data_IF_422629203415
#
_entry.id   IF_422629203415
#
_cell.length_a   1.000
_cell.length_b   1.000
_cell.length_c   1.000
_cell.angle_alpha   90.00
_cell.angle_beta   90.00
_cell.angle_gamma   90.00
#
_symmetry.space_group_name_H-M   'P 1'
#
loop_
_entity.id
_entity.type
_entity.pdbx_description
1 polymer ?
#
# COMPACT_ATOMS: atom_id res chain seq x y z
N UNK A 1 -2.80 -10.11 -5.78
CA UNK A 1 -3.34 -10.51 -4.40
C UNK A 1 -3.25 -12.44 -4.92
N UNK A 2 -3.15 -13.16 -3.39
CA UNK A 2 -3.08 -14.45 -3.91
C UNK A 2 -2.35 -15.47 -4.86
N UNK A 3 -0.82 -14.71 -4.45
CA UNK A 3 0.22 -15.05 -5.32
C UNK A 3 1.59 -13.78 -4.88
N UNK A 4 2.27 -15.06 -4.80
CA UNK A 4 3.94 -13.74 -4.46
C UNK A 4 4.06 -12.46 -5.37
N UNK A 5 4.01 -11.20 -4.51
CA UNK A 5 4.59 -10.12 -5.34
C UNK A 5 5.60 -10.45 -6.13
N UNK A 6 5.49 -9.93 -7.40
CA UNK A 6 6.59 -10.19 -8.61
C UNK A 6 7.63 -9.00 -8.61
N UNK A 7 8.52 -9.34 -7.11
CA UNK A 7 9.73 -8.72 -6.82
C UNK A 7 10.72 -9.71 -7.01
N UNK A 8 11.74 -8.62 -7.42
CA UNK A 8 13.60 -9.61 -7.06
C UNK A 8 13.68 -9.79 -5.92
N UNK A 9 13.02 -10.47 -5.21
CA UNK A 9 13.51 -11.11 -3.66
C UNK A 9 13.46 -12.67 -3.46
N UNK A 10 14.41 -13.40 -2.80
CA UNK A 10 14.15 -14.52 -2.94
C UNK A 10 12.62 -15.44 -1.99
N UNK A 11 11.77 -16.26 -2.42
CA UNK A 11 10.52 -16.54 -2.33
C UNK A 11 10.71 -16.53 -0.75
N UNK A 12 11.60 -16.87 0.14
CA UNK A 12 11.87 -16.71 1.41
C UNK A 12 11.11 -15.40 2.22
N UNK A 13 11.37 -14.22 1.79
CA UNK A 13 11.59 -12.98 1.76
C UNK A 13 10.10 -12.17 1.39
N UNK A 14 9.29 -12.95 0.22
CA UNK A 14 8.26 -12.83 -0.20
C UNK A 14 7.11 -13.05 0.53
N UNK A 15 5.88 -12.73 1.13
CA UNK A 15 4.60 -13.01 1.62
C UNK A 15 3.50 -12.57 0.49
N UNK A 16 2.66 -13.66 0.25
CA UNK A 16 1.38 -13.11 -0.99
C UNK A 16 0.11 -12.17 0.38
N UNK A 17 -0.37 -11.38 -0.26
CA UNK A 17 -1.70 -10.69 -0.10
C UNK A 17 -3.00 -11.98 0.16
N UNK A 18 -3.38 -12.14 0.48
CA UNK A 18 -4.67 -12.73 0.44
C UNK A 18 -5.64 -12.85 1.76
N UNK A 19 -6.62 -13.98 2.05
CA UNK A 19 -7.31 -14.64 2.67
C UNK A 19 -6.74 -15.31 3.51
N UNK A 20 -6.13 -15.45 4.75
CA UNK A 20 -5.22 -16.47 5.39
C UNK A 20 -6.31 -17.18 6.47
N UNK A 21 -6.39 -18.51 6.57
CA UNK A 21 -6.73 -19.88 7.32
C UNK A 21 -5.78 -20.95 7.72
N UNK A 22 -6.07 -20.47 9.29
CA UNK A 22 -4.83 -21.16 10.04
C UNK A 22 -3.19 -20.91 9.31
N UNK A 23 -2.65 -19.49 9.41
CA UNK A 23 -1.45 -19.58 9.02
C UNK A 23 -1.59 -19.67 7.40
N UNK A 24 -2.13 -20.57 6.81
CA UNK A 24 -2.40 -20.77 5.22
C UNK A 24 -2.98 -20.03 4.45
N UNK A 25 -2.68 -19.52 3.05
CA UNK A 25 -3.43 -19.51 1.85
C UNK A 25 -4.89 -19.49 1.77
N UNK A 26 -6.02 -18.90 1.55
CA UNK A 26 -6.95 -19.67 1.67
C UNK A 26 -8.00 -18.89 0.57
N UNK A 27 -7.86 -19.65 -0.25
CA UNK A 27 -8.52 -19.51 -1.83
C UNK A 27 -10.31 -19.85 -1.93
N UNK A 28 -11.25 -19.10 -1.45
CA UNK A 28 -12.68 -19.58 -1.44
C UNK A 28 -13.27 -20.09 -2.38
N UNK A 29 -13.84 -21.14 -2.08
CA UNK A 29 -14.26 -22.00 -3.56
C UNK A 29 -15.86 -21.85 -3.07
N UNK A 30 -16.27 -21.19 -2.09
CA UNK A 30 -18.13 -20.72 -2.22
C UNK A 30 -17.91 -19.66 -1.62
N UNK A 31 -17.24 -18.74 -2.09
CA UNK A 31 -17.09 -16.56 -0.93
C UNK A 31 -18.57 -16.49 -0.65
N UNK A 32 -19.44 -16.92 -1.29
CA UNK A 32 -20.76 -16.39 -0.86
C UNK A 32 -21.36 -16.93 0.87
N UNK A 33 -20.18 -18.15 1.25
CA UNK A 33 -20.40 -18.82 2.36
C UNK A 33 -19.45 -18.79 3.29
N UNK A 34 -18.38 -18.50 2.43
CA UNK A 34 -16.97 -18.88 3.16
C UNK A 34 -16.29 -17.17 3.74
N UNK A 35 -16.79 -16.29 3.30
CA UNK A 35 -16.62 -15.52 3.80
C UNK A 35 -17.39 -14.43 3.76
N UNK A 36 -17.00 -13.18 4.91
CA UNK A 36 -18.00 -12.09 5.01
C UNK A 36 -17.68 -11.24 4.69
N UNK A 37 -18.59 -10.70 3.01
CA UNK A 37 -18.35 -9.97 2.06
C UNK A 37 -18.29 -8.14 2.78
N UNK A 38 -19.14 -7.65 4.31
CA UNK A 38 -19.02 -6.79 4.74
C UNK A 38 -17.73 -6.54 5.63
N UNK A 39 -17.41 -7.74 6.46
CA UNK A 39 -15.49 -7.69 7.11
C UNK A 39 -14.58 -6.94 6.32
N UNK A 40 -14.56 -8.30 5.20
CA UNK A 40 -13.93 -7.91 3.87
C UNK A 40 -13.83 -6.34 3.50
N UNK A 41 -14.86 -5.93 3.35
CA UNK A 41 -15.12 -4.37 2.32
C UNK A 41 -14.46 -3.20 2.85
N UNK A 42 -14.34 -3.41 4.53
CA UNK A 42 -13.40 -2.20 5.21
C UNK A 42 -12.34 -2.86 5.74
N UNK A 43 -11.35 -4.15 5.16
CA UNK A 43 -10.16 -4.47 5.49
C UNK A 43 -9.92 -5.16 6.55
N UNK A 44 -11.20 -5.95 7.31
CA UNK A 44 -10.68 -6.82 8.28
C UNK A 44 -10.84 -8.16 7.41
N UNK A 45 -11.85 -8.92 7.97
CA UNK A 45 -11.77 -10.70 8.26
C UNK A 45 -10.54 -11.59 8.32
N UNK A 46 -10.17 -12.37 7.87
CA UNK A 46 -8.82 -13.41 7.55
C UNK A 46 -8.02 -12.62 6.51
N UNK A 47 -8.21 -11.36 5.66
CA UNK A 47 -7.51 -10.53 4.79
C UNK A 47 -6.23 -10.09 5.48
N UNK A 48 -5.21 -11.07 5.03
CA UNK A 48 -3.83 -10.68 5.40
C UNK A 48 -3.32 -9.69 4.21
N UNK A 49 -2.43 -8.27 4.02
CA UNK A 49 -1.52 -7.80 3.19
C UNK A 49 -0.40 -7.30 3.53
N UNK A 50 0.77 -6.98 2.70
CA UNK A 50 2.26 -6.89 2.80
C UNK A 50 2.07 -5.18 2.74
N UNK A 51 2.88 -4.14 3.43
CA UNK A 51 3.43 -3.05 3.32
C UNK A 51 3.57 -2.68 1.92
N UNK A 52 4.03 -3.83 0.89
CA UNK A 52 4.46 -3.40 -0.58
C UNK A 52 4.02 -3.60 -0.99
N UNK A 53 2.39 -4.46 -1.03
CA UNK A 53 1.24 -4.96 -1.36
C UNK A 53 0.55 -3.12 -1.47
N UNK A 54 0.50 -2.68 -0.34
CA UNK A 54 -0.52 -1.52 0.18
C UNK A 54 0.16 -0.22 -0.54
N UNK A 55 1.64 -0.20 -0.75
CA UNK A 55 2.41 0.93 -1.38
C UNK A 55 2.67 0.51 -2.74
N UNK A 56 1.88 -0.53 -3.50
CA UNK A 56 1.49 -0.60 -4.49
C UNK A 56 0.21 -0.17 -5.08
N UNK A 57 -1.19 -0.62 -4.30
CA UNK A 57 -2.22 0.60 -4.46
C UNK A 57 -2.53 1.43 -4.24
N UNK A 58 -1.52 2.73 -3.32
CA UNK A 58 -1.41 3.52 -3.50
C UNK A 58 -0.67 3.91 -5.01
N UNK A 59 0.62 3.64 -5.41
CA UNK A 59 1.17 3.67 -6.54
C UNK A 59 0.50 3.70 -7.94
N UNK A 60 -1.06 2.49 -8.03
CA UNK A 60 -1.41 2.39 -9.19
C UNK A 60 -2.22 3.28 -8.81
N UNK A 61 -2.91 3.80 -7.96
CA UNK A 61 -4.25 4.87 -7.79
C UNK A 61 -3.17 6.26 -8.34
N UNK A 62 -2.31 6.77 -7.74
CA UNK A 62 -1.23 7.69 -8.11
C UNK A 62 -1.17 7.36 -9.70
N UNK A 63 -0.75 6.71 -10.36
CA UNK A 63 -0.53 6.30 -11.08
C UNK A 63 -1.50 6.04 -12.64
N UNK A 64 -2.49 6.71 -12.59
CA UNK A 64 -3.83 6.98 -12.75
C UNK A 64 -4.49 5.50 -13.20
N UNK A 65 -4.36 4.57 -12.32
CA UNK A 65 -5.14 3.16 -12.42
C UNK A 65 -3.99 1.82 -12.85
N UNK A 66 -2.92 2.80 -13.13
CA UNK A 66 -2.00 1.60 -14.20
C UNK A 66 -0.65 1.02 -12.98
N UNK A 67 -1.05 -0.35 -12.58
CA UNK A 67 -0.15 -1.01 -11.46
C UNK A 67 1.21 -1.29 -12.09
N UNK A 68 2.21 -0.96 -11.77
CA UNK A 68 3.46 -1.12 -12.27
C UNK A 68 4.33 -2.37 -11.73
N UNK A 69 5.03 -3.19 -12.31
CA UNK A 69 5.70 -3.93 -11.48
C UNK A 69 6.98 -3.29 -10.41
N UNK A 70 7.28 -3.91 -9.11
CA UNK A 70 8.08 -3.36 -8.37
C UNK A 70 9.40 -4.09 -8.49
N UNK A 71 10.84 -3.21 -8.72
CA UNK A 71 11.99 -3.36 -9.23
C UNK A 71 12.44 -3.08 -7.56
N UNK A 72 13.72 -3.64 -7.70
CA UNK A 72 14.57 -3.43 -6.34
C UNK A 72 15.79 -3.17 -7.52
N UNK A 73 16.18 -4.20 -8.37
CA UNK A 73 17.18 -4.37 -9.12
C UNK A 73 17.34 -3.50 -10.31
N UNK A 74 18.09 -2.04 -10.71
CA UNK A 74 18.14 -1.36 -11.62
C UNK A 74 18.87 -1.90 -13.22
N UNK A 75 19.99 -2.54 -12.30
CA UNK A 75 21.23 -2.90 -13.46
C UNK A 75 21.69 -4.54 -13.03
N UNK A 76 22.35 -5.19 -13.75
CA UNK A 76 23.26 -6.55 -13.53
C UNK A 76 24.89 -5.73 -14.01
N UNK A 77 25.86 -5.88 -13.37
CA UNK A 77 27.19 -5.27 -14.21
C UNK A 77 28.13 -6.54 -13.60
N UNK A 78 29.02 -6.70 -14.67
CA UNK A 78 30.02 -7.63 -14.42
C UNK A 78 31.00 -7.15 -13.76
N UNK A 79 32.18 -8.30 -13.86
CA UNK A 79 33.50 -7.38 -13.24
C UNK A 79 34.12 -6.86 -14.03
N UNK A 80 34.75 -5.70 -14.28
CA UNK A 80 35.19 -5.30 -15.12
C UNK A 80 33.78 -4.08 -15.67
N UNK A 81 32.98 -4.05 -15.49
CA UNK A 81 32.12 -3.07 -15.89
C UNK A 81 30.84 -3.23 -17.19
N UNK A 82 30.94 -4.02 -17.46
CA UNK A 82 30.08 -4.31 -18.67
C UNK A 82 28.79 -4.92 -18.17
N UNK A 83 27.56 -3.98 -18.57
CA UNK A 83 26.58 -3.73 -18.25
C UNK A 83 25.58 -5.07 -18.73
N UNK A 84 25.43 -6.26 -18.17
CA UNK A 84 24.48 -7.47 -18.38
C UNK A 84 23.33 -7.49 -18.53
N UNK A 85 22.39 -6.69 -17.71
CA UNK A 85 21.10 -6.33 -17.96
C UNK A 85 21.26 -5.37 -17.27
N UNK A 86 19.70 -4.62 -17.92
CA UNK A 86 19.39 -3.22 -17.05
C UNK A 86 17.64 -3.52 -16.84
N UNK A 87 17.26 -3.13 -16.06
CA UNK A 87 15.61 -3.34 -16.05
C UNK A 87 15.16 -2.34 -16.07
N UNK A 88 14.13 -2.26 -17.53
CA UNK A 88 13.22 -1.17 -17.45
C UNK A 88 11.62 -1.07 -16.64
N UNK A 89 11.05 -0.06 -16.22
CA UNK A 89 9.81 0.06 -16.07
C UNK A 89 8.64 -1.35 -16.96
N UNK A 90 7.67 -1.79 -15.64
CA UNK A 90 7.00 -2.60 -16.49
C UNK A 90 5.58 -2.01 -15.94
N UNK A 91 4.51 -2.65 -16.93
CA UNK A 91 3.21 -2.66 -16.36
C UNK A 91 2.46 -4.15 -15.90
N UNK A 92 2.61 -4.42 -14.49
CA UNK A 92 1.90 -5.71 -14.26
C UNK A 92 0.37 -5.36 -14.55
N UNK A 93 -0.90 -4.42 -15.09
CA UNK A 93 -2.23 -4.16 -15.36
C UNK A 93 -2.53 -3.13 -15.37
N UNK A 94 -3.80 -2.68 -15.41
CA UNK A 94 -4.90 -1.91 -15.06
C UNK A 94 -5.84 -2.10 -14.78
N UNK A 95 -5.99 -2.16 -13.09
CA UNK A 95 -6.78 -2.94 -12.26
C UNK A 95 -8.24 -1.80 -12.20
N UNK A 96 -8.12 -0.66 -12.64
CA UNK A 96 -8.92 0.60 -12.87
C UNK A 96 -8.81 1.47 -13.66
N UNK A 97 -9.51 2.03 -14.10
CA UNK A 97 -9.82 3.26 -14.99
C UNK A 97 -9.01 4.35 -14.53
N UNK A 98 -8.69 5.44 -15.34
CA UNK A 98 -7.59 6.35 -15.51
C UNK A 98 -9.23 6.99 -14.62
N UNK A 99 -10.06 7.50 -15.02
CA UNK A 99 -11.43 8.22 -14.07
C UNK A 99 -11.47 8.11 -12.56
N UNK A 100 -11.65 6.19 -12.37
CA UNK A 100 -11.83 5.90 -11.39
C UNK A 100 -10.53 6.10 -10.05
N UNK A 101 -9.48 6.63 -10.68
CA UNK A 101 -7.81 6.82 -9.74
C UNK A 101 -7.87 8.22 -9.36
N UNK A 102 -8.39 9.14 -10.92
CA UNK A 102 -8.55 10.33 -9.90
C UNK A 102 -9.29 10.57 -9.36
N UNK A 103 -10.85 9.80 -9.68
CA UNK A 103 -11.61 10.56 -8.63
C UNK A 103 -11.14 10.20 -6.91
N UNK A 104 -10.69 8.87 -7.17
CA UNK A 104 -10.34 7.87 -5.99
C UNK A 104 -9.22 9.18 -5.36
N UNK A 105 -8.19 9.74 -6.39
CA UNK A 105 -7.00 10.42 -5.53
C UNK A 105 -7.71 11.62 -5.10
N UNK A 106 -8.61 12.56 -5.49
CA UNK A 106 -9.67 13.55 -4.83
C UNK A 106 -10.42 13.13 -3.75
N UNK A 107 -10.56 12.05 -3.46
CA UNK A 107 -11.64 11.25 -2.16
C UNK A 107 -10.44 11.35 -0.97
N UNK A 108 -9.26 10.55 -1.78
CA UNK A 108 -8.14 10.62 -0.58
C UNK A 108 -7.01 11.56 -0.27
N UNK A 109 -7.36 12.84 -1.26
CA UNK A 109 -7.01 14.33 -0.85
C UNK A 109 -7.68 14.72 0.34
N UNK A 110 -9.13 14.39 0.16
CA UNK A 110 -9.53 15.05 1.22
C UNK A 110 -9.75 14.71 2.46
N UNK A 111 -9.36 13.14 2.74
CA UNK A 111 -8.87 12.63 4.13
C UNK A 111 -7.79 12.88 4.68
N UNK A 112 -6.73 13.80 3.46
CA UNK A 112 -5.94 14.34 4.71
C UNK A 112 -5.85 15.95 4.58
N UNK A 113 -6.70 16.79 3.94
CA UNK A 113 -6.90 17.71 4.15
C UNK A 113 -8.47 18.43 5.27
N UNK A 114 -9.06 17.27 5.35
CA UNK A 114 -9.96 17.71 6.95
C UNK A 114 -10.62 16.62 7.12
N UNK A 115 -9.98 15.12 6.82
CA UNK A 115 -10.19 13.78 7.63
C UNK A 115 -9.46 12.82 8.48
N UNK A 116 -9.43 12.10 8.42
CA UNK A 116 -8.89 10.95 9.39
C UNK A 116 -7.35 11.11 9.16
N UNK A 117 -6.66 11.10 8.62
CA UNK A 117 -5.26 11.75 8.16
C UNK A 117 -4.63 12.93 7.77
N UNK A 118 -4.90 13.62 8.38
CA UNK A 118 -4.52 15.75 8.43
C UNK A 118 -3.43 15.53 9.01
N UNK A 119 -2.54 14.49 9.91
CA UNK A 119 -1.33 14.35 10.89
C UNK A 119 -0.19 14.40 9.13
N UNK A 120 -0.77 13.64 7.71
CA UNK A 120 -0.18 13.53 6.90
C UNK A 120 0.28 14.53 5.97
N UNK A 121 -0.72 16.04 5.94
CA UNK A 121 -0.29 17.42 5.93
C UNK A 121 0.75 17.76 5.84
N UNK A 122 1.49 18.10 4.22
CA UNK A 122 2.74 18.56 4.02
C UNK A 122 2.47 20.02 3.21
N UNK A 123 2.78 21.23 4.20
CA UNK A 123 2.75 22.62 3.65
C UNK A 123 3.52 22.70 2.12
N UNK A 124 2.10 23.17 1.30
CA UNK A 124 3.22 22.96 -0.40
C UNK A 124 3.13 21.98 -0.90
N UNK A 125 2.65 20.98 -0.36
CA UNK A 125 2.52 19.52 -1.60
C UNK A 125 1.39 19.00 -1.40
N UNK A 126 0.40 18.47 -2.44
CA UNK A 126 -0.53 17.62 -2.10
C UNK A 126 -0.60 16.26 -1.61
N UNK A 127 -1.38 15.88 -0.57
CA UNK A 127 -0.94 14.38 -0.48
C UNK A 127 -2.46 13.85 -0.56
N UNK A 128 -2.18 12.53 -1.14
CA UNK A 128 -3.47 11.58 -1.33
C UNK A 128 -3.37 10.43 -0.15
N UNK A 129 -3.65 10.22 0.43
CA UNK A 129 -3.44 9.13 1.59
C UNK A 129 -4.89 8.71 2.26
N UNK A 130 -4.93 7.25 3.36
CA UNK A 130 -5.84 7.11 3.47
C UNK A 130 -5.31 6.25 4.77
N UNK A 131 -6.27 6.49 6.01
CA UNK A 131 -6.29 5.59 7.52
C UNK A 131 -6.37 4.50 7.61
N UNK A 132 -5.66 3.30 7.98
CA UNK A 132 -6.30 2.16 8.21
C UNK A 132 -5.99 1.75 9.91
N UNK A 133 -6.89 1.33 10.57
CA UNK A 133 -6.61 1.08 12.23
C UNK A 133 -8.18 -0.42 12.14
N UNK A 134 -6.82 -1.41 11.89
CA UNK A 134 -7.39 -3.56 12.06
C UNK A 134 -7.32 -3.81 13.44
N UNK A 135 -8.29 -4.32 14.11
CA UNK A 135 -8.23 -4.64 15.08
C UNK A 135 -7.69 -6.29 15.69
N UNK A 136 -6.80 -6.54 16.42
CA UNK A 136 -5.88 -8.13 16.51
C UNK A 136 -6.61 -8.76 17.76
N UNK A 137 -7.85 -8.46 17.61
CA UNK A 137 -9.05 -9.33 19.04
C UNK A 137 -8.54 -9.02 20.08
N UNK A 138 -7.39 -7.92 20.45
CA UNK A 138 -6.92 -7.79 21.94
C UNK A 138 -7.23 -6.63 22.39
N UNK A 139 -8.24 -5.87 23.39
CA UNK A 139 -8.58 -5.09 23.83
C UNK A 139 -7.87 -3.47 23.43
N UNK A 140 -8.78 -2.94 22.38
CA UNK A 140 -7.57 -1.71 22.38
C UNK A 140 -6.78 -1.44 21.71
N UNK A 141 -6.05 -2.81 20.93
CA UNK A 141 -4.79 -2.92 20.56
C UNK A 141 -5.17 -3.08 19.20
N UNK A 142 -4.23 -2.07 18.28
CA UNK A 142 -4.83 -2.14 16.94
C UNK A 142 -3.38 -2.02 16.07
N UNK A 143 -3.32 -2.76 14.45
CA UNK A 143 -2.55 -2.42 14.20
C UNK A 143 -2.89 -1.42 12.91
N UNK A 144 -2.14 -0.40 12.67
CA UNK A 144 -2.06 0.95 12.58
C UNK A 144 -1.18 0.87 11.50
N UNK A 145 -2.41 1.70 9.97
CA UNK A 145 -1.78 1.50 9.04
C UNK A 145 -1.84 3.15 8.11
N UNK A 146 -1.04 3.75 7.25
CA UNK A 146 -1.42 4.63 6.23
C UNK A 146 -0.92 4.62 4.64
N UNK A 147 -1.77 4.29 3.74
CA UNK A 147 -1.13 4.30 2.81
C UNK A 147 -1.20 5.50 1.83
N UNK A 148 -0.14 6.05 1.28
CA UNK A 148 -0.66 7.61 0.18
C UNK A 148 0.23 7.76 -0.55
N UNK A 149 0.25 8.47 -1.48
CA UNK A 149 1.38 8.84 -1.96
C UNK A 149 1.50 10.46 -2.09
N UNK A 150 2.14 11.62 -3.00
CA UNK A 150 2.48 12.70 -3.21
C UNK A 150 3.91 13.01 -4.35
N UNK A 151 3.43 13.99 -5.00
CA UNK A 151 2.37 14.60 -4.76
C UNK A 151 1.23 14.38 -5.56
N UNK A 152 0.23 14.73 -4.86
CA UNK A 152 -1.38 14.00 -5.76
C UNK A 152 -1.45 14.58 -6.85
N UNK A 153 -1.14 15.59 -7.69
CA UNK A 153 -1.34 16.25 -9.04
C UNK A 153 0.01 15.68 -9.81
N UNK A 154 1.03 15.56 -9.27
CA UNK A 154 2.17 15.18 -9.91
C UNK A 154 2.84 13.72 -9.34
N UNK A 155 2.33 12.54 -9.25
CA UNK A 155 2.73 11.21 -7.80
C UNK A 155 4.39 11.28 -8.27
N UNK A 156 5.27 11.49 -7.04
CA UNK A 156 6.55 11.03 -7.22
C UNK A 156 6.92 9.74 -6.30
N UNK A 157 6.18 9.34 -5.29
CA UNK A 157 6.37 8.34 -3.96
C UNK A 157 4.89 8.22 -3.57
N UNK A 158 4.80 6.83 -3.73
CA UNK A 158 3.99 6.15 -2.70
C UNK A 158 4.79 5.31 -1.58
N UNK A 159 3.71 5.14 -0.42
CA UNK A 159 4.11 5.16 0.36
C UNK A 159 3.07 4.09 1.55
N UNK A 160 3.51 3.05 2.62
CA UNK A 160 2.78 2.25 2.97
C UNK A 160 3.76 2.41 4.44
N UNK A 161 2.74 2.78 5.18
CA UNK A 161 3.06 2.86 6.78
C UNK A 161 2.56 1.93 8.07
N UNK A 162 2.96 1.44 8.11
CA UNK A 162 2.28 -0.44 9.54
C UNK A 162 3.18 -0.06 10.74
N UNK A 163 2.33 -0.18 12.03
CA UNK A 163 3.12 -0.39 13.27
C UNK A 163 1.97 -1.16 14.00
N UNK A 164 2.29 -2.29 13.95
CA UNK A 164 1.39 -3.37 14.80
C UNK A 164 1.83 -3.02 16.52
N UNK A 165 0.54 -3.59 17.22
CA UNK A 165 0.78 -3.69 18.30
C UNK A 165 0.37 -2.32 19.13
N UNK A 166 -0.66 -1.34 18.73
CA UNK A 166 -0.40 -0.26 18.91
C UNK A 166 -2.08 0.01 20.17
N UNK A 167 -1.11 0.21 21.49
CA UNK A 167 -2.40 0.29 22.25
C UNK A 167 -3.08 1.72 22.41
N UNK A 168 -4.45 1.94 21.77
CA UNK A 168 -4.87 2.71 21.47
C UNK A 168 -4.28 3.30 20.52
N UNK A 169 -3.84 3.11 19.00
CA UNK A 169 -2.87 3.89 18.16
C UNK A 169 -3.79 3.27 16.69
N UNK A 170 -4.26 4.82 16.27
CA UNK A 170 -4.66 4.30 14.99
C UNK A 170 -3.86 5.11 13.67
N UNK A 171 -4.43 4.61 12.57
CA UNK A 171 -3.58 4.80 11.26
C UNK A 171 -3.03 6.87 11.21
N UNK A 172 -4.18 7.14 11.71
CA UNK A 172 -3.61 8.63 11.39
C UNK A 172 -3.19 9.41 13.06
N UNK A 173 -3.18 8.43 13.67
CA UNK A 173 -2.17 9.30 15.18
C UNK A 173 -0.85 8.36 15.07
N UNK A 174 -0.79 7.70 14.29
CA UNK A 174 0.91 6.89 14.49
C UNK A 174 1.32 6.75 13.09
N UNK A 175 0.62 6.14 12.13
CA UNK A 175 1.27 5.87 11.54
C UNK A 175 1.43 7.44 10.00
N UNK A 176 0.21 7.94 9.91
CA UNK A 176 0.66 9.31 9.42
C UNK A 176 1.55 10.13 9.23
N UNK A 177 1.68 10.40 10.29
CA UNK A 177 2.92 11.12 11.20
C UNK A 177 4.25 10.85 10.58
N UNK A 178 4.43 9.54 10.48
CA UNK A 178 5.63 9.04 10.36
C UNK A 178 5.51 8.95 8.21
N UNK A 179 4.32 8.87 7.86
CA UNK A 179 4.37 9.17 6.21
C UNK A 179 4.66 10.07 5.98
N UNK A 180 3.96 11.14 6.78
CA UNK A 180 4.89 12.43 6.13
C UNK A 180 6.04 13.31 5.96
N UNK A 181 6.78 12.62 7.26
CA UNK A 181 8.47 12.98 7.56
C UNK A 181 9.50 12.15 6.57
N UNK A 182 8.58 11.04 6.26
CA UNK A 182 9.26 9.98 5.05
C UNK A 182 8.95 10.59 3.46
N UNK A 183 8.13 11.20 3.76
CA UNK A 183 7.57 11.94 2.16
C UNK A 183 8.18 13.37 1.95
N UNK A 184 8.20 13.98 3.06
CA UNK A 184 9.04 15.13 3.71
C UNK A 184 10.71 15.42 3.18
N UNK A 185 11.20 14.16 3.80
CA UNK A 185 12.39 13.72 2.82
C UNK A 185 12.39 13.29 2.02
N UNK A 186 11.91 13.07 0.85
CA UNK A 186 12.08 12.51 -0.38
C UNK A 186 11.71 13.12 -1.16
N UNK A 187 10.66 14.58 -0.99
CA UNK A 187 10.14 15.60 -1.53
C UNK A 187 11.11 16.61 -1.80
N UNK A 188 11.59 17.04 -0.63
CA UNK A 188 12.48 18.33 -0.73
C UNK A 188 14.02 18.12 -1.56
#
# INVERSE_FOLDING_TARGET
>A
FYSLPPLELPESERAASGLYDHGRLFDPKHPDTQVDPGRLAFGQERLAVTPLQMAMVAAAIGNHGAEMRPQIVERIVAPGGKKIAHLQPDQLGQPIKRQTADELTRMMELVVTGGTGTAASIPGIKVAGKTGTAEVGRGNIYTAWFAAFAPADAPRVAIAVVLEHQLNGFGGTVSAPIAKQVMEALLR
#
